data_IF_903623132433
#
_entry.id   IF_903623132433
#
_cell.length_a   1.000
_cell.length_b   1.000
_cell.length_c   1.000
_cell.angle_alpha   90.00
_cell.angle_beta   90.00
_cell.angle_gamma   90.00
#
_symmetry.space_group_name_H-M   'P 1'
#
loop_
_entity.id
_entity.type
_entity.pdbx_description
1 polymer ?
#
# COMPACT_ATOMS: atom_id res chain seq x y z
N UNK A 1 24.97 10.62 -14.38
CA UNK A 1 24.35 9.22 -13.90
C UNK A 1 23.46 9.69 -12.67
N UNK A 2 22.11 9.61 -13.48
CA UNK A 2 20.63 9.55 -12.69
C UNK A 2 20.70 8.39 -11.81
N UNK A 3 20.59 8.62 -10.51
CA UNK A 3 20.22 7.37 -9.51
C UNK A 3 19.18 5.81 -9.84
N UNK A 4 19.53 4.65 -9.79
CA UNK A 4 19.02 3.76 -10.13
C UNK A 4 17.97 3.19 -8.74
N UNK A 5 17.31 4.33 -8.40
CA UNK A 5 15.32 4.35 -7.69
C UNK A 5 14.98 3.91 -8.62
N UNK A 6 14.39 2.81 -8.79
CA UNK A 6 13.34 2.26 -9.48
C UNK A 6 12.36 3.09 -9.74
N UNK A 7 11.36 3.12 -10.86
CA UNK A 7 10.15 3.33 -11.50
C UNK A 7 9.05 3.27 -10.56
N UNK A 8 9.26 3.02 -9.95
CA UNK A 8 8.06 1.93 -8.82
C UNK A 8 8.13 2.67 -7.26
N UNK A 9 9.49 3.76 -7.06
CA UNK A 9 9.77 3.48 -5.60
C UNK A 9 8.48 4.41 -4.85
N UNK A 10 7.47 4.81 -5.72
CA UNK A 10 6.49 5.35 -4.82
C UNK A 10 5.43 3.85 -4.72
N UNK A 11 5.38 2.46 -4.70
CA UNK A 11 5.05 1.70 -4.42
C UNK A 11 6.00 1.03 -2.56
N UNK A 12 5.35 1.30 -1.81
CA UNK A 12 6.06 0.97 -0.75
C UNK A 12 5.28 0.08 0.77
N UNK A 13 5.71 -0.39 1.57
CA UNK A 13 5.25 -1.10 2.50
C UNK A 13 6.00 -0.73 3.92
N UNK A 14 5.25 0.17 4.84
CA UNK A 14 6.48 0.86 5.98
C UNK A 14 5.22 0.45 6.68
N UNK A 15 6.38 -0.85 7.81
CA UNK A 15 5.92 -0.66 9.60
C UNK A 15 6.74 -0.58 10.70
N UNK A 16 6.03 0.39 11.37
CA UNK A 16 6.38 0.68 12.93
C UNK A 16 5.84 -0.08 14.03
N UNK A 17 6.57 -0.54 14.43
CA UNK A 17 6.97 -1.38 15.89
C UNK A 17 7.67 -1.21 17.00
N UNK A 18 7.31 -1.57 18.13
CA UNK A 18 8.22 -1.66 19.37
C UNK A 18 9.58 -2.60 18.96
N UNK A 19 10.35 -1.65 19.44
CA UNK A 19 11.82 -2.36 19.35
C UNK A 19 12.14 -3.56 19.94
N UNK A 20 12.22 -4.84 19.26
CA UNK A 20 12.08 -5.86 19.71
C UNK A 20 13.04 -7.02 18.63
N UNK A 21 14.28 -7.87 18.94
CA UNK A 21 15.02 -8.46 18.54
C UNK A 21 14.31 -9.21 17.76
N UNK A 22 13.70 -10.35 17.71
CA UNK A 22 13.06 -10.94 17.12
C UNK A 22 11.86 -10.59 16.23
N UNK A 23 10.88 -9.76 16.82
CA UNK A 23 10.53 -8.97 15.26
C UNK A 23 11.36 -8.73 14.33
N UNK A 24 12.18 -7.16 14.86
CA UNK A 24 12.88 -7.10 14.00
C UNK A 24 13.67 -8.14 13.01
N UNK A 25 14.21 -9.08 13.11
CA UNK A 25 14.95 -10.35 12.82
C UNK A 25 13.94 -10.88 11.70
N UNK A 26 12.66 -11.40 12.64
CA UNK A 26 11.70 -12.00 11.41
C UNK A 26 11.09 -11.07 10.35
N UNK A 27 11.24 -9.65 10.57
CA UNK A 27 10.87 -8.45 9.32
C UNK A 27 11.55 -8.74 8.68
N UNK A 28 12.80 -7.98 9.27
CA UNK A 28 14.19 -7.62 8.17
C UNK A 28 14.42 -9.19 7.11
N UNK A 29 14.29 -10.44 7.80
CA UNK A 29 14.59 -10.99 6.91
C UNK A 29 13.84 -11.82 5.79
N UNK A 30 12.14 -10.84 5.57
CA UNK A 30 11.52 -10.80 4.66
C UNK A 30 12.03 -10.22 3.29
N UNK A 31 12.09 -10.81 2.63
CA UNK A 31 12.45 -10.23 1.01
C UNK A 31 11.52 -10.75 -0.46
N UNK A 32 11.06 -10.11 -1.20
CA UNK A 32 10.33 -10.31 -2.41
C UNK A 32 11.52 -10.19 -3.13
N UNK A 33 10.63 -10.36 -4.53
CA UNK A 33 11.65 -9.76 -6.05
C UNK A 33 10.14 -10.01 -7.27
N UNK A 34 9.94 -8.48 -8.22
CA UNK A 34 9.34 -8.37 -8.93
C UNK A 34 10.57 -8.50 -10.58
N UNK A 35 9.64 -8.18 -11.27
CA UNK A 35 10.61 -8.16 -13.07
C UNK A 35 9.84 -7.12 -14.06
N UNK A 36 10.73 -6.25 -14.19
CA UNK A 36 10.38 -5.35 -14.95
C UNK A 36 10.98 -5.93 -16.90
N UNK A 37 9.79 -5.07 -17.32
CA UNK A 37 10.24 -5.36 -18.91
C UNK A 37 9.66 -4.62 -19.56
N UNK A 38 9.83 -4.24 -21.18
CA UNK A 38 8.97 -3.61 -22.02
C UNK A 38 8.04 -4.57 -22.61
N UNK A 39 6.67 -4.73 -22.90
CA UNK A 39 6.18 -5.45 -23.55
C UNK A 39 4.98 -4.91 -24.65
N UNK A 40 4.87 -5.67 -25.19
CA UNK A 40 3.43 -5.42 -26.02
C UNK A 40 2.50 -6.33 -25.20
N UNK A 41 1.11 -5.57 -25.41
CA UNK A 41 0.31 -6.09 -24.18
C UNK A 41 -0.07 -7.83 -24.84
N UNK A 42 -0.39 -8.14 -26.01
CA UNK A 42 -0.29 -9.28 -26.81
C UNK A 42 0.98 -10.16 -26.41
N UNK A 43 1.51 -9.83 -26.49
CA UNK A 43 2.71 -10.90 -25.92
C UNK A 43 2.42 -11.04 -25.00
N UNK A 44 2.40 -10.42 -23.65
CA UNK A 44 2.19 -10.00 -22.07
C UNK A 44 1.07 -11.34 -21.86
N UNK A 45 -0.12 -10.89 -22.72
CA UNK A 45 -1.04 -11.66 -22.31
C UNK A 45 -1.04 -13.38 -22.80
N UNK A 46 -0.36 -13.80 -23.59
CA UNK A 46 -0.01 -15.00 -24.48
C UNK A 46 1.35 -15.35 -22.91
N UNK A 47 1.98 -14.72 -22.24
CA UNK A 47 2.59 -14.88 -21.17
C UNK A 47 2.31 -15.30 -20.02
N UNK A 48 1.33 -14.41 -19.70
CA UNK A 48 0.19 -14.25 -18.27
C UNK A 48 -0.60 -15.63 -18.50
N UNK A 49 -1.10 -16.38 -19.74
CA UNK A 49 -2.04 -17.10 -19.68
C UNK A 49 -1.32 -18.56 -19.48
N UNK A 50 -0.12 -18.47 -19.55
CA UNK A 50 0.77 -20.29 -18.74
C UNK A 50 1.08 -19.86 -17.27
N UNK A 51 0.72 -18.40 -16.52
CA UNK A 51 0.73 -18.73 -15.19
C UNK A 51 -0.31 -18.42 -14.71
N UNK A 52 -1.63 -17.66 -15.43
CA UNK A 52 -2.76 -17.55 -14.90
C UNK A 52 -3.60 -18.68 -14.66
N UNK A 53 -3.77 -19.47 -13.63
CA UNK A 53 -5.15 -20.34 -12.83
C UNK A 53 -5.60 -19.88 -11.68
N UNK A 54 -6.56 -20.43 -11.70
CA UNK A 54 -7.93 -19.75 -10.87
C UNK A 54 -7.63 -19.46 -9.43
N UNK A 55 -6.89 -18.21 -9.20
CA UNK A 55 -6.10 -17.65 -8.42
C UNK A 55 -4.67 -17.79 -8.30
N UNK A 56 -4.40 -17.21 -8.96
CA UNK A 56 -2.62 -17.08 -9.40
C UNK A 56 -2.00 -16.19 -8.89
N UNK A 57 -0.65 -16.51 -8.11
CA UNK A 57 0.31 -15.04 -7.40
C UNK A 57 0.75 -14.00 -8.45
N UNK A 58 0.04 -14.25 -10.00
CA UNK A 58 0.91 -13.14 -10.63
C UNK A 58 -0.23 -11.78 -10.49
N UNK A 59 1.03 -10.89 -10.34
CA UNK A 59 0.35 -9.53 -10.32
C UNK A 59 1.21 -8.77 -11.23
N UNK A 60 0.22 -7.98 -11.88
CA UNK A 60 0.83 -6.69 -12.72
C UNK A 60 0.50 -6.10 -13.07
N UNK A 61 1.56 -4.70 -13.32
CA UNK A 61 0.92 -3.32 -13.61
C UNK A 61 1.58 -3.14 -15.03
N UNK A 62 0.67 -2.27 -15.78
CA UNK A 62 1.09 -1.72 -16.84
C UNK A 62 1.07 -0.24 -16.66
N UNK A 63 2.93 0.40 -16.95
CA UNK A 63 3.12 2.46 -16.70
C UNK A 63 2.40 2.58 -17.41
N UNK A 64 1.90 3.58 -17.36
CA UNK A 64 1.23 4.73 -18.73
C UNK A 64 2.53 5.67 -18.74
N UNK A 65 3.11 6.12 -20.15
CA UNK A 65 3.75 6.20 -20.73
C UNK A 65 3.98 7.85 -20.53
N UNK A 66 4.98 8.65 -20.94
CA UNK A 66 4.83 9.65 -20.37
C UNK A 66 4.48 10.94 -21.48
N UNK A 67 3.44 10.15 -22.21
CA UNK A 67 2.23 10.37 -23.60
C UNK A 67 1.63 9.08 -23.83
N UNK A 68 1.24 8.64 -22.95
CA UNK A 68 -0.11 7.41 -22.62
C UNK A 68 -0.92 7.50 -21.19
N UNK A 69 -1.85 7.65 -21.28
CA UNK A 69 -2.45 7.83 -19.99
C UNK A 69 -3.26 6.57 -19.85
N UNK A 70 -3.01 5.55 -21.21
CA UNK A 70 -3.68 3.98 -20.83
C UNK A 70 -3.32 3.71 -19.57
N UNK A 71 -3.87 2.74 -18.62
CA UNK A 71 -3.25 1.71 -17.37
C UNK A 71 -3.71 0.65 -17.55
N UNK A 72 -3.26 -0.45 -17.42
CA UNK A 72 -3.86 -1.93 -17.35
C UNK A 72 -3.25 -2.39 -16.24
N UNK A 73 -3.74 -3.33 -15.33
CA UNK A 73 -2.99 -4.69 -14.45
C UNK A 73 -3.71 -6.08 -14.85
N UNK A 74 -3.03 -6.89 -14.30
CA UNK A 74 -3.55 -8.25 -13.99
C UNK A 74 -3.03 -8.73 -12.57
N UNK A 75 -4.61 -8.60 -12.16
CA UNK A 75 -4.87 -8.77 -10.37
C UNK A 75 -4.36 -10.38 -10.37
N UNK A 76 -4.03 -10.99 -9.15
CA UNK A 76 -4.49 -12.53 -8.89
C UNK A 76 -5.16 -13.51 -8.77
N UNK A 77 -6.56 -13.02 -9.31
CA UNK A 77 -8.02 -13.76 -9.90
C UNK A 77 -7.31 -13.98 -11.53
N UNK A 78 -6.01 -13.36 -11.71
CA UNK A 78 -5.88 -13.60 -13.49
C UNK A 78 -6.53 -12.59 -14.40
N UNK A 79 -7.42 -11.70 -13.78
CA UNK A 79 -8.33 -10.81 -14.35
C UNK A 79 -7.11 -9.63 -15.07
N UNK A 80 -7.40 -9.76 -16.46
CA UNK A 80 -6.76 -8.40 -17.11
C UNK A 80 -7.62 -7.50 -16.75
N UNK A 81 -7.51 -6.15 -16.19
CA UNK A 81 -8.04 -4.77 -16.24
C UNK A 81 -7.27 -3.92 -17.27
N UNK A 82 -8.09 -3.49 -18.10
CA UNK A 82 -7.63 -2.26 -19.06
C UNK A 82 -8.65 -0.77 -18.63
N UNK A 83 -7.86 0.21 -18.33
CA UNK A 83 -8.93 1.74 -18.58
C UNK A 83 -7.86 2.04 -19.30
N UNK A 84 -8.34 2.57 -20.52
CA UNK A 84 -8.02 2.93 -21.81
C UNK A 84 -8.86 4.35 -22.25
N UNK A 85 -8.03 5.20 -23.24
CA UNK A 85 -8.90 6.25 -23.61
C UNK A 85 -10.07 5.86 -25.09
N UNK A 86 -10.73 7.13 -25.75
CA UNK A 86 -11.67 6.49 -26.29
C UNK A 86 -10.94 6.02 -27.78
N UNK A 87 -9.89 6.29 -28.49
CA UNK A 87 -9.71 5.97 -29.44
C UNK A 87 -8.68 4.67 -29.13
N UNK A 88 -7.70 4.46 -28.39
CA UNK A 88 -7.66 3.22 -27.56
C UNK A 88 -8.97 2.18 -27.52
N UNK A 89 -9.78 2.66 -27.03
CA UNK A 89 -11.29 1.62 -26.99
C UNK A 89 -11.65 1.06 -28.56
N UNK A 90 -11.92 2.45 -29.13
CA UNK A 90 -12.37 2.17 -30.51
C UNK A 90 -11.55 1.31 -31.60
N UNK A 91 -10.50 0.99 -31.39
CA UNK A 91 -9.38 0.61 -31.66
C UNK A 91 -9.18 -0.88 -31.33
N UNK A 92 -9.48 -1.44 -30.14
CA UNK A 92 -9.44 -2.48 -29.51
C UNK A 92 -10.55 -3.45 -30.35
N UNK A 93 -11.78 -2.72 -29.64
CA UNK A 93 -12.94 -3.12 -30.22
C UNK A 93 -13.35 -4.10 -29.77
N UNK A 94 -13.17 -4.22 -28.30
CA UNK A 94 -13.03 -4.98 -27.30
C UNK A 94 -14.98 -4.68 -26.55
N UNK A 95 -15.69 -5.26 -26.35
CA UNK A 95 -16.79 -4.75 -25.32
C UNK A 95 -16.37 -4.32 -23.65
N UNK A 96 -16.54 -2.71 -23.80
CA UNK A 96 -16.38 -2.31 -22.63
C UNK A 96 -17.49 -1.69 -21.68
N UNK A 97 -16.94 -0.49 -20.68
CA UNK A 97 -17.81 0.26 -20.47
C UNK A 97 -17.72 1.36 -20.25
N UNK A 98 -18.42 2.48 -20.70
CA UNK A 98 -17.41 4.40 -20.38
C UNK A 98 -17.36 3.99 -18.39
N UNK A 99 -16.28 4.60 -18.64
CA UNK A 99 -16.00 5.35 -17.18
C UNK A 99 -17.09 6.25 -17.23
N UNK A 100 -17.32 6.82 -15.77
CA UNK A 100 -18.45 7.72 -15.62
C UNK A 100 -17.62 9.30 -15.70
N UNK A 101 -16.27 9.36 -16.11
CA UNK A 101 -15.59 10.74 -16.27
C UNK A 101 -14.72 10.96 -17.74
N UNK A 102 -14.54 11.87 -18.03
CA UNK A 102 -14.51 12.50 -19.20
C UNK A 102 -12.84 12.48 -19.73
N UNK A 103 -12.15 11.88 -20.93
CA UNK A 103 -11.32 12.28 -21.36
C UNK A 103 -9.71 12.10 -21.00
N UNK A 104 -9.12 11.16 -21.96
CA UNK A 104 -7.67 10.57 -22.13
C UNK A 104 -7.40 10.75 -23.31
N UNK A 105 -6.30 10.74 -23.79
CA UNK A 105 -5.52 10.61 -25.01
C UNK A 105 -4.91 9.31 -24.86
N UNK A 106 -3.81 9.24 -26.52
CA UNK A 106 -3.50 8.03 -27.11
C UNK A 106 -2.36 7.60 -27.27
N UNK A 107 -2.15 6.30 -26.62
CA UNK A 107 -1.21 5.41 -27.16
C UNK A 107 0.74 5.83 -27.19
N UNK A 108 1.02 4.54 -26.40
CA UNK A 108 2.52 4.29 -26.92
C UNK A 108 2.56 3.11 -25.77
N UNK A 109 4.45 2.35 -25.88
CA UNK A 109 4.89 0.87 -25.22
C UNK A 109 4.27 0.68 -23.93
N UNK A 110 4.30 -0.30 -23.59
CA UNK A 110 4.27 -0.42 -22.12
C UNK A 110 5.51 -1.01 -21.55
N UNK A 111 5.97 -0.11 -20.09
CA UNK A 111 6.74 -0.76 -19.33
C UNK A 111 5.52 -1.35 -18.28
N UNK A 112 5.97 -2.58 -18.36
CA UNK A 112 5.59 -3.72 -17.30
C UNK A 112 6.29 -4.11 -16.12
N UNK A 113 5.94 -4.36 -14.51
CA UNK A 113 6.38 -4.85 -14.22
C UNK A 113 5.33 -5.78 -13.55
N UNK A 114 5.92 -7.19 -13.16
CA UNK A 114 4.98 -8.73 -12.87
C UNK A 114 5.72 -9.05 -11.82
N UNK A 115 4.46 -9.89 -10.60
CA UNK A 115 5.37 -11.04 -9.86
C UNK A 115 4.63 -12.17 -10.22
N UNK A 116 5.43 -13.15 -10.38
CA UNK A 116 5.28 -14.27 -10.58
C UNK A 116 6.09 -15.19 -9.30
N UNK A 117 5.15 -16.19 -8.65
CA UNK A 117 5.62 -17.22 -7.54
C UNK A 117 6.84 -18.08 -8.21
N UNK A 118 7.43 -18.65 -9.56
CA UNK A 118 8.34 -19.22 -10.19
C UNK A 118 8.90 -18.33 -10.67
N UNK A 119 10.24 -18.32 -11.10
CA UNK A 119 10.81 -17.31 -12.09
C UNK A 119 10.44 -17.90 -13.51
N UNK A 120 10.67 -16.55 -14.42
CA UNK A 120 10.34 -17.10 -15.90
C UNK A 120 11.65 -18.11 -16.39
N UNK A 121 11.37 -18.53 -16.82
CA UNK A 121 12.57 -19.66 -17.41
C UNK A 121 12.64 -19.57 -19.01
N UNK A 122 12.11 -18.03 -19.81
CA UNK A 122 12.55 -17.74 -21.36
C UNK A 122 12.91 -16.34 -21.16
N UNK A 123 13.90 -15.24 -21.45
CA UNK A 123 13.49 -14.06 -21.58
C UNK A 123 14.36 -13.15 -20.90
N UNK A 124 14.92 -11.97 -21.55
CA UNK A 124 15.63 -10.79 -21.01
C UNK A 124 15.04 -9.82 -19.70
N UNK A 125 14.89 -10.19 -18.70
CA UNK A 125 14.13 -9.47 -17.58
C UNK A 125 14.64 -8.76 -16.89
N UNK A 126 14.67 -7.31 -16.33
CA UNK A 126 15.13 -6.93 -15.19
C UNK A 126 14.81 -7.59 -14.06
N UNK A 127 15.47 -8.24 -13.16
CA UNK A 127 15.16 -8.59 -12.01
C UNK A 127 15.27 -7.49 -10.21
N UNK A 128 14.34 -6.96 -10.23
CA UNK A 128 14.46 -6.11 -8.75
C UNK A 128 13.99 -6.94 -7.15
N UNK A 129 14.77 -7.34 -6.70
CA UNK A 129 15.14 -7.63 -5.66
C UNK A 129 14.63 -6.60 -4.42
N UNK A 130 13.53 -7.05 -3.49
CA UNK A 130 12.67 -6.33 -2.30
C UNK A 130 13.13 -6.41 -1.62
N UNK A 131 14.27 -5.91 -0.42
CA UNK A 131 14.93 -6.09 0.94
C UNK A 131 14.38 -5.04 2.12
N UNK A 132 14.32 -5.50 3.37
CA UNK A 132 14.01 -4.69 4.08
C UNK A 132 14.95 -2.96 4.42
N UNK A 133 14.57 -2.19 4.55
CA UNK A 133 15.22 -1.25 4.92
C UNK A 133 15.17 -0.70 6.59
N UNK A 134 15.53 -1.24 7.65
CA UNK A 134 15.26 -0.61 8.64
C UNK A 134 15.81 0.53 9.45
N UNK A 135 15.39 1.43 10.08
CA UNK A 135 15.77 2.66 10.89
C UNK A 135 14.86 2.42 12.15
N UNK A 136 16.16 2.95 13.05
CA UNK A 136 15.77 2.42 14.77
C UNK A 136 15.02 4.56 14.93
N UNK A 137 14.03 4.04 15.88
CA UNK A 137 13.29 5.08 16.24
C UNK A 137 13.30 5.82 17.85
N UNK A 138 14.27 6.51 18.09
CA UNK A 138 14.58 6.41 19.85
C UNK A 138 14.08 7.11 20.60
N UNK A 139 13.49 7.11 21.92
CA UNK A 139 12.79 8.04 22.74
C UNK A 139 11.77 8.66 22.31
N UNK A 140 10.77 7.81 21.79
CA UNK A 140 9.00 8.45 20.86
C UNK A 140 8.07 7.65 22.10
N UNK A 141 7.22 9.25 21.95
CA UNK A 141 5.93 9.06 22.78
C UNK A 141 5.13 8.26 21.87
N UNK A 142 4.81 7.21 22.86
CA UNK A 142 4.12 5.61 21.86
C UNK A 142 2.52 5.97 22.64
N UNK A 143 1.86 6.07 21.85
CA UNK A 143 0.29 6.01 22.42
C UNK A 143 -0.12 4.70 22.68
N UNK A 144 -0.88 4.76 24.25
CA UNK A 144 -1.38 3.41 24.68
C UNK A 144 -3.21 3.86 23.89
N UNK A 145 -3.07 2.88 23.50
CA UNK A 145 -4.30 2.70 22.62
C UNK A 145 -5.04 1.53 22.94
N UNK A 146 -6.42 1.96 22.78
CA UNK A 146 -7.54 0.83 23.54
C UNK A 146 -8.59 0.86 22.35
N UNK A 147 -8.34 0.51 21.18
CA UNK A 147 -9.06 0.24 20.31
C UNK A 147 -10.62 -0.29 20.27
N UNK A 148 -11.26 0.97 20.26
CA UNK A 148 -13.06 0.34 20.46
C UNK A 148 -13.70 0.19 19.00
N UNK A 149 -14.63 -0.59 19.00
CA UNK A 149 -16.07 -0.69 17.85
C UNK A 149 -16.14 0.46 17.56
N UNK A 150 -16.20 0.91 16.11
CA UNK A 150 -16.80 2.41 15.56
C UNK A 150 -18.35 2.05 15.90
N UNK A 151 -18.42 3.37 16.74
CA UNK A 151 -19.91 4.08 16.97
C UNK A 151 -21.04 3.76 15.95
N UNK A 152 -22.31 3.69 16.37
CA UNK A 152 -23.30 4.09 15.24
C UNK A 152 -22.81 5.83 14.66
N UNK A 153 -23.58 6.31 13.55
CA UNK A 153 -23.34 7.22 13.08
C UNK A 153 -23.95 8.52 14.14
N UNK A 154 -24.94 7.99 14.63
CA UNK A 154 -26.44 9.09 15.45
C UNK A 154 -25.43 8.90 16.96
N UNK A 155 -24.58 8.54 17.68
CA UNK A 155 -24.18 8.43 18.31
C UNK A 155 -23.06 9.80 18.91
N UNK A 156 -23.17 10.52 20.39
CA UNK A 156 -22.27 11.03 20.42
C UNK A 156 -21.05 10.81 20.75
N UNK A 157 -20.52 9.98 20.55
CA UNK A 157 -19.71 8.88 21.09
C UNK A 157 -18.56 8.95 19.39
N UNK A 158 -19.55 9.22 18.51
CA UNK A 158 -18.92 9.36 17.01
C UNK A 158 -18.08 10.13 17.13
N UNK A 159 -18.01 11.61 17.36
CA UNK A 159 -17.07 12.61 17.47
C UNK A 159 -15.69 12.07 18.09
N UNK A 160 -15.75 11.93 19.00
CA UNK A 160 -14.64 11.40 19.94
C UNK A 160 -13.95 10.20 19.34
N UNK A 161 -14.49 9.07 18.72
CA UNK A 161 -13.73 8.21 18.15
C UNK A 161 -13.38 8.68 17.08
N UNK A 162 -13.85 9.09 16.05
CA UNK A 162 -13.44 10.01 14.82
C UNK A 162 -11.87 10.49 14.78
N UNK A 163 -12.09 11.19 16.37
CA UNK A 163 -10.56 12.59 16.85
C UNK A 163 -9.70 11.37 17.13
N UNK A 164 -9.96 10.47 17.94
CA UNK A 164 -8.73 9.76 18.61
C UNK A 164 -8.69 8.74 17.38
N UNK A 165 -9.08 8.16 16.06
CA UNK A 165 -8.84 7.60 15.34
C UNK A 165 -7.79 8.52 14.28
N UNK A 166 -8.24 9.45 14.08
CA UNK A 166 -7.64 10.61 13.09
C UNK A 166 -6.27 10.91 14.20
N UNK A 167 -6.12 10.81 15.53
CA UNK A 167 -4.78 11.43 16.06
C UNK A 167 -3.62 10.28 15.98
N UNK A 168 -4.54 8.85 16.15
CA UNK A 168 -3.58 7.78 16.27
C UNK A 168 -2.87 7.40 14.36
N UNK A 169 -3.87 7.79 13.34
CA UNK A 169 -3.15 7.87 12.21
C UNK A 169 -1.88 8.55 11.97
N UNK A 170 -2.56 9.69 12.26
CA UNK A 170 -1.87 11.12 12.33
C UNK A 170 0.02 10.69 12.38
N UNK A 171 -0.45 9.90 14.12
CA UNK A 171 0.96 9.50 14.56
C UNK A 171 1.71 8.84 13.85
N UNK A 172 0.82 8.05 12.81
CA UNK A 172 1.41 6.77 12.40
C UNK A 172 2.59 6.95 11.46
N UNK A 173 1.21 7.99 10.78
CA UNK A 173 2.13 8.81 9.53
C UNK A 173 3.30 9.18 9.85
N UNK A 174 3.61 9.85 11.05
CA UNK A 174 4.50 10.67 11.06
C UNK A 174 5.49 9.55 12.03
N UNK A 175 5.26 8.39 12.05
CA UNK A 175 6.09 7.76 12.64
C UNK A 175 7.17 6.82 11.48
N UNK A 176 6.07 6.73 10.46
CA UNK A 176 6.60 6.38 9.22
C UNK A 176 7.41 7.03 8.52
N UNK A 177 7.37 8.12 8.53
CA UNK A 177 8.16 9.46 8.20
C UNK A 177 9.52 9.87 9.13
N UNK A 178 9.60 8.97 10.02
CA UNK A 178 10.61 9.26 11.12
C UNK A 178 10.55 10.46 11.62
N UNK A 179 9.56 11.03 11.70
CA UNK A 179 9.72 12.97 11.96
C UNK A 179 10.32 12.74 13.55
N UNK A 180 10.43 13.89 13.69
CA UNK A 180 10.77 14.71 15.00
C UNK A 180 9.95 15.07 16.15
N UNK A 181 8.70 14.71 15.27
CA UNK A 181 7.66 15.64 16.32
C UNK A 181 6.68 14.55 17.02
N UNK A 182 7.39 13.38 17.05
CA UNK A 182 7.23 12.08 17.86
C UNK A 182 7.77 11.68 19.22
N UNK A 183 9.08 12.74 19.13
CA UNK A 183 10.16 12.76 19.71
C UNK A 183 10.06 13.16 21.37
N UNK A 184 10.41 12.43 22.22
CA UNK A 184 9.80 12.98 23.73
C UNK A 184 10.77 14.27 24.19
N UNK A 185 12.16 14.48 23.51
CA UNK A 185 12.90 15.47 23.93
C UNK A 185 12.22 16.43 22.51
N UNK A 186 12.02 16.38 21.60
CA UNK A 186 11.46 17.57 20.79
C UNK A 186 10.84 19.31 21.53
N UNK A 187 11.04 19.89 21.10
CA UNK A 187 10.81 21.21 21.46
C UNK A 187 10.05 21.78 20.27
N UNK A 188 9.14 21.92 19.64
CA UNK A 188 9.03 22.94 18.32
C UNK A 188 8.19 23.93 18.61
N UNK A 189 8.90 25.23 17.88
CA UNK A 189 8.18 26.32 18.17
C UNK A 189 6.32 26.09 17.88
N UNK A 190 5.83 26.74 19.13
CA UNK A 190 4.49 26.50 18.58
C UNK A 190 3.51 27.36 17.51
N UNK A 191 4.59 28.45 16.75
CA UNK A 191 3.79 29.13 15.97
C UNK A 191 4.05 29.00 14.75
N UNK A 192 5.23 27.56 14.52
CA UNK A 192 5.32 26.74 13.59
C UNK A 192 4.63 25.18 13.72
N UNK A 193 4.24 24.58 14.29
CA UNK A 193 3.77 23.31 14.88
C UNK A 193 2.75 23.42 15.86
N UNK A 194 1.98 23.01 16.25
CA UNK A 194 0.64 22.47 17.24
C UNK A 194 0.60 21.30 17.44
N UNK A 195 1.55 20.20 16.51
CA UNK A 195 1.15 18.95 16.72
C UNK A 195 1.36 18.66 17.99
N UNK A 196 0.89 17.50 18.50
CA UNK A 196 1.30 16.89 20.16
C UNK A 196 1.08 15.59 19.72
N UNK A 197 1.96 14.26 20.62
CA UNK A 197 1.51 12.80 20.11
C UNK A 197 0.38 12.75 21.23
N UNK A 198 -0.15 11.79 20.40
CA UNK A 198 -1.56 11.47 21.60
C UNK A 198 -1.59 10.76 23.11
N UNK A 199 -2.32 11.18 23.88
CA UNK A 199 -2.46 11.21 25.09
C UNK A 199 -3.80 9.99 25.49
N UNK A 200 -2.98 9.47 26.26
CA UNK A 200 -2.00 9.10 27.03
C UNK A 200 -0.82 8.03 26.57
N UNK A 201 0.44 9.27 26.72
CA UNK A 201 1.48 7.52 25.55
C UNK A 201 2.55 7.76 27.17
N UNK A 202 3.74 7.12 26.53
CA UNK A 202 4.74 6.24 27.14
C UNK A 202 5.72 6.31 26.71
N UNK A 203 7.08 6.83 26.73
CA UNK A 203 8.35 6.60 26.19
C UNK A 203 8.90 5.22 25.91
N UNK A 204 8.99 4.97 24.89
CA UNK A 204 9.54 3.36 24.09
C UNK A 204 10.08 3.72 22.57
N UNK A 205 11.07 2.87 22.57
CA UNK A 205 11.83 2.60 21.53
C UNK A 205 11.14 2.07 20.10
N UNK A 206 11.14 2.44 18.82
CA UNK A 206 10.63 2.29 18.17
C UNK A 206 11.33 1.64 16.68
N UNK A 207 11.28 0.76 15.97
CA UNK A 207 11.60 0.41 14.49
C UNK A 207 10.60 0.43 13.35
N UNK A 208 11.34 1.06 12.10
CA UNK A 208 10.85 1.52 11.45
C UNK A 208 11.32 0.58 10.10
N UNK A 209 10.31 -0.24 9.72
CA UNK A 209 10.79 -1.18 8.56
C UNK A 209 10.46 -0.51 7.09
N UNK A 210 11.03 -0.91 6.15
CA UNK A 210 10.25 -0.15 4.86
C UNK A 210 11.12 -1.49 3.81
N UNK A 211 10.13 -1.35 2.69
CA UNK A 211 10.06 -2.32 1.63
C UNK A 211 9.82 -1.17 0.22
N UNK A 212 10.45 -1.37 -0.88
CA UNK A 212 10.06 -0.40 -1.57
C UNK A 212 9.98 -1.45 -3.08
N UNK A 213 8.89 -1.41 -4.31
CA UNK A 213 9.03 -2.21 -5.06
C UNK A 213 7.40 -2.74 -5.16
N UNK A 214 7.24 -3.28 -6.33
CA UNK A 214 6.17 -4.37 -5.80
C UNK A 214 5.95 -5.45 -5.01
N UNK A 215 5.11 -5.56 -4.12
CA UNK A 215 4.72 -6.06 -3.31
C UNK A 215 3.79 -7.08 -2.88
N UNK A 216 3.72 -8.68 -3.38
CA UNK A 216 2.44 -9.45 -3.70
C UNK A 216 1.67 -9.49 -2.18
N UNK A 217 0.67 -9.94 -2.65
CA UNK A 217 -0.21 -10.14 -1.59
C UNK A 217 -0.12 -11.23 -0.14
N UNK A 218 0.68 -12.10 -1.02
CA UNK A 218 1.49 -13.30 0.16
C UNK A 218 2.21 -12.45 1.12
N UNK A 219 3.11 -11.75 0.57
CA UNK A 219 4.23 -10.65 1.16
C UNK A 219 3.62 -10.01 1.89
N UNK A 220 2.31 -9.34 1.45
CA UNK A 220 2.33 -8.18 2.74
C UNK A 220 1.32 -9.00 3.69
N UNK A 221 0.65 -10.11 3.29
CA UNK A 221 -0.06 -10.74 4.25
C UNK A 221 1.16 -11.18 5.29
N UNK A 222 2.31 -11.83 5.15
CA UNK A 222 3.39 -12.28 5.89
C UNK A 222 4.29 -11.35 6.53
N UNK A 223 3.84 -9.85 6.31
CA UNK A 223 4.67 -8.71 7.04
C UNK A 223 3.16 -8.60 8.36
N UNK A 224 1.88 -8.51 7.36
CA UNK A 224 0.87 -7.88 8.67
C UNK A 224 0.39 -9.14 9.59
N UNK A 225 1.07 -10.56 9.67
CA UNK A 225 1.25 -11.49 10.26
C UNK A 225 2.19 -11.25 11.43
N UNK A 226 3.49 -11.33 10.82
CA UNK A 226 4.77 -10.57 11.90
C UNK A 226 4.46 -9.63 12.76
N UNK A 227 3.95 -8.25 12.09
CA UNK A 227 3.62 -7.10 12.77
C UNK A 227 2.91 -7.44 13.87
N UNK A 228 1.83 -8.13 13.60
CA UNK A 228 0.72 -8.30 14.75
C UNK A 228 0.66 -9.13 16.02
N UNK A 229 2.05 -9.83 15.72
CA UNK A 229 2.86 -10.31 17.42
C UNK A 229 2.90 -9.19 18.26
N UNK A 230 3.50 -8.24 17.95
CA UNK A 230 3.48 -6.61 18.49
C UNK A 230 2.29 -6.38 19.29
N UNK A 231 2.41 -5.70 20.23
CA UNK A 231 1.33 -4.99 21.06
C UNK A 231 1.06 -3.84 20.58
N UNK A 232 1.51 -2.97 19.87
CA UNK A 232 0.96 -2.39 18.55
C UNK A 232 1.92 -2.00 17.25
N UNK A 233 1.17 -2.14 16.48
CA UNK A 233 1.80 -2.12 14.87
C UNK A 233 1.14 -0.62 14.09
N UNK A 234 1.82 -0.03 13.39
CA UNK A 234 1.72 0.77 12.54
C UNK A 234 1.68 0.39 10.82
N UNK A 235 1.13 0.01 10.20
CA UNK A 235 1.52 -1.00 8.75
C UNK A 235 0.65 0.42 7.73
N UNK A 236 1.90 0.89 7.16
CA UNK A 236 1.32 1.83 6.26
C UNK A 236 1.63 1.33 4.44
N UNK A 237 0.93 0.95 3.66
CA UNK A 237 0.88 0.77 2.60
C UNK A 237 0.64 1.93 1.11
N UNK A 238 1.70 2.20 0.36
CA UNK A 238 1.50 3.11 -0.81
C UNK A 238 2.10 2.72 -1.58
N UNK A 239 0.53 2.14 -2.60
CA UNK A 239 0.49 1.91 -3.33
C UNK A 239 0.35 2.47 -4.70
N UNK A 240 0.05 1.87 -6.64
CA UNK A 240 0.28 3.25 -7.60
C UNK A 240 -1.04 3.60 -7.94
N UNK A 241 -1.41 4.94 -7.96
CA UNK A 241 -2.77 5.29 -8.25
C UNK A 241 -3.18 4.85 -10.23
N UNK A 242 -2.28 4.81 -10.63
CA UNK A 242 -1.89 4.04 -11.97
C UNK A 242 -2.74 3.24 -11.69
N UNK A 243 -3.17 2.31 -11.11
CA UNK A 243 -3.88 0.86 -11.43
C UNK A 243 -5.23 1.11 -11.07
N UNK A 244 -5.79 0.65 -12.27
CA UNK A 244 -7.21 1.11 -12.45
C UNK A 244 -8.04 -0.33 -11.61
N UNK A 245 -7.19 -1.31 -10.81
CA UNK A 245 -7.89 -2.19 -9.60
C UNK A 245 -7.01 -1.62 -8.62
N UNK A 246 -7.28 -2.33 -6.91
CA UNK A 246 -7.09 -2.02 -5.94
C UNK A 246 -6.22 -3.07 -5.70
N UNK A 247 -4.78 -2.60 -5.27
CA UNK A 247 -3.81 -2.97 -5.27
C UNK A 247 -3.98 -4.68 -4.13
N UNK A 248 -4.96 -4.64 -3.30
CA UNK A 248 -5.17 -5.58 -2.56
C UNK A 248 -6.80 -6.40 -3.40
N UNK A 249 -6.50 -7.81 -3.36
CA UNK A 249 -7.87 -8.23 -3.81
C UNK A 249 -9.32 -7.91 -2.33
N UNK A 250 -10.52 -7.76 -2.50
CA UNK A 250 -11.37 -7.57 -2.13
C UNK A 250 -11.81 -9.02 -1.82
N UNK A 251 -12.72 -9.78 -0.91
CA UNK A 251 -13.57 -10.75 -0.74
C UNK A 251 -14.56 -11.17 -2.23
N UNK A 252 -14.38 -12.73 -2.72
CA UNK A 252 -15.08 -13.04 -3.63
C UNK A 252 -16.23 -12.17 -3.71
N UNK A 253 -16.97 -12.04 -2.56
CA UNK A 253 -18.42 -11.70 -2.35
C UNK A 253 -18.58 -10.14 -3.14
N UNK A 254 -17.61 -9.48 -2.76
CA UNK A 254 -17.60 -7.82 -3.20
C UNK A 254 -16.78 -7.37 -4.64
N UNK A 255 -17.41 -6.63 -5.03
CA UNK A 255 -17.02 -5.90 -6.76
C UNK A 255 -16.15 -4.97 -6.43
N UNK A 256 -15.29 -5.28 -7.11
CA UNK A 256 -14.07 -4.27 -7.28
C UNK A 256 -14.52 -3.16 -7.60
N UNK A 257 -14.51 -1.57 -6.70
CA UNK A 257 -14.40 -0.37 -6.75
C UNK A 257 -13.69 -0.72 -7.91
N UNK A 258 -13.82 0.27 -9.12
CA UNK A 258 -12.94 0.92 -10.67
C UNK A 258 -12.91 1.92 -9.87
N UNK A 259 -11.27 2.33 -10.50
CA UNK A 259 -10.84 3.65 -10.02
C UNK A 259 -10.60 4.34 -11.03
N UNK A 260 -10.22 5.61 -11.28
CA UNK A 260 -10.05 6.77 -12.04
C UNK A 260 -8.62 7.14 -11.74
N UNK A 261 -7.56 6.55 -12.74
CA UNK A 261 -6.35 6.87 -12.26
C UNK A 261 -6.30 8.20 -12.49
N UNK A 262 -5.79 8.93 -11.47
CA UNK A 262 -5.69 10.62 -11.74
C UNK A 262 -3.79 10.70 -11.39
N UNK A 263 -3.12 11.71 -11.85
CA UNK A 263 -1.78 12.17 -11.52
C UNK A 263 -1.41 12.85 -9.91
N UNK A 264 -2.91 13.11 -9.46
CA UNK A 264 -2.93 13.28 -7.94
C UNK A 264 -3.64 12.27 -7.17
N UNK A 265 -4.16 11.90 -7.64
CA UNK A 265 -4.52 10.42 -7.23
C UNK A 265 -3.69 9.86 -6.07
N UNK A 266 -4.42 9.40 -5.05
CA UNK A 266 -3.43 8.57 -3.60
C UNK A 266 -4.24 7.36 -3.46
N UNK A 267 -3.09 6.08 -3.66
CA UNK A 267 -3.48 4.65 -3.02
C UNK A 267 -2.45 4.32 -1.95
N UNK A 268 -3.15 4.64 -0.84
CA UNK A 268 -2.52 4.28 0.38
C UNK A 268 -4.02 3.69 1.54
N UNK A 269 -3.13 2.62 2.05
CA UNK A 269 -3.82 1.87 3.13
C UNK A 269 -2.84 1.86 4.59
N UNK A 270 -3.57 2.55 5.67
CA UNK A 270 -3.06 2.23 7.19
C UNK A 270 -3.74 1.59 7.58
N UNK A 271 -3.20 0.68 8.03
CA UNK A 271 -3.71 -0.76 9.13
C UNK A 271 -2.92 -0.06 10.72
N UNK A 272 -4.14 -0.03 11.76
CA UNK A 272 -3.37 0.07 13.59
C UNK A 272 -3.77 -1.59 13.24
N UNK A 273 -2.69 -2.19 14.04
CA UNK A 273 -2.90 -3.60 14.79
C UNK A 273 -2.82 -3.38 16.06
N UNK A 274 -3.56 -3.50 17.44
CA UNK A 274 -3.22 -3.27 18.78
C UNK A 274 -3.59 -4.92 19.33
N UNK A 275 -2.59 -5.27 20.30
CA UNK A 275 -3.26 -6.26 21.19
C UNK A 275 -3.50 -6.14 23.12
N UNK A 276 -4.20 -6.43 23.10
CA UNK A 276 -4.99 -6.51 24.43
C UNK A 276 -3.77 -6.97 25.30
N UNK A 277 -3.33 -6.34 26.66
CA UNK A 277 -2.63 -7.05 27.65
C UNK A 277 -3.32 -8.08 28.13
N UNK A 278 -4.97 -8.10 28.49
CA UNK A 278 -5.80 -9.28 28.78
C UNK A 278 -6.52 -9.99 28.35
N UNK A 279 -6.51 -10.25 27.02
CA UNK A 279 -7.12 -11.22 26.07
C UNK A 279 -5.78 -11.31 24.92
N UNK A 280 -6.07 -12.49 24.48
CA UNK A 280 -5.12 -12.85 23.18
C UNK A 280 -5.77 -12.11 21.73
N UNK A 281 -6.83 -11.62 21.80
CA UNK A 281 -7.85 -10.70 21.24
C UNK A 281 -6.91 -9.71 20.33
N UNK A 282 -6.78 -9.67 18.97
CA UNK A 282 -5.91 -8.79 17.75
C UNK A 282 -7.23 -7.55 17.95
N UNK A 283 -7.07 -6.38 18.20
CA UNK A 283 -8.09 -5.25 17.62
C UNK A 283 -7.30 -4.68 16.73
N UNK A 284 -7.61 -4.58 15.67
CA UNK A 284 -7.33 -3.16 14.51
C UNK A 284 -8.18 -2.05 14.12
N UNK A 285 -7.77 -1.24 13.34
CA UNK A 285 -8.38 -0.37 12.82
C UNK A 285 -7.42 0.01 11.25
N UNK A 286 -8.35 -0.20 10.35
CA UNK A 286 -8.10 0.43 8.69
C UNK A 286 -8.11 1.78 8.77
N UNK A 287 -7.77 2.58 7.62
CA UNK A 287 -7.81 3.53 7.53
C UNK A 287 -7.50 3.00 5.78
N UNK A 288 -8.00 3.93 4.52
CA UNK A 288 -7.80 3.78 3.44
C UNK A 288 -8.00 5.21 2.86
N UNK A 289 -6.96 5.79 1.80
CA UNK A 289 -7.26 6.99 1.34
C UNK A 289 -7.23 6.09 -0.13
N UNK A 290 -8.55 6.07 -1.35
CA UNK A 290 -8.64 5.97 -2.69
C UNK A 290 -8.49 7.22 -3.20
N UNK A 291 -7.61 8.13 -3.58
CA UNK A 291 -7.85 9.57 -4.03
C UNK A 291 -8.54 10.40 -3.23
N UNK A 292 -8.51 12.11 -3.67
CA UNK A 292 -8.41 13.38 -3.09
C UNK A 292 -9.83 13.22 -1.89
N UNK A 293 -10.87 12.28 -2.38
CA UNK A 293 -12.12 12.65 -1.91
C UNK A 293 -12.56 11.24 -1.64
N UNK A 294 -12.10 10.38 -1.51
CA UNK A 294 -12.82 8.52 -0.81
C UNK A 294 -11.62 8.37 0.18
N UNK A 295 -11.64 8.89 1.18
CA UNK A 295 -11.42 8.42 2.43
C UNK A 295 -12.25 7.45 3.32
N UNK A 296 -11.90 6.18 3.87
CA UNK A 296 -12.91 5.14 4.04
C UNK A 296 -12.06 4.85 5.35
N UNK A 297 -12.78 4.83 6.52
CA UNK A 297 -11.82 4.51 7.96
C UNK A 297 -13.05 3.54 8.44
N UNK A 298 -12.53 2.47 9.17
CA UNK A 298 -13.34 1.17 10.00
C UNK A 298 -12.61 0.25 10.82
#
# INVERSE_FOLDING_TARGET
PASAEGTYGHIQLDVVVPESFDLQDQLSQLSTQYYERRWKLSDFAAFAETHVQRFSDLLALGKPGALDPDVWCVDTRGVLTLSVCKSTYERLGLVGTPLPWKEHQDTGPWDVVFHVPEAPTDGAWQVRRVTAEARALRDVHMPKVSLCVRPSRDSSAMEEWDESAAELFEWVGLACLGSERIRVNDKPDPYICVYAPPAPSHTENLVHIRWKGLLPPPFVQSVIDIASQAPLAGIVANSTPASPVVYLPPPPSMRYPRRATRDESEDCWSLVVARSDRSDEVQWLLAESIGRWDSRWG
#
